data_IF_344086754262
#
_entry.id   IF_344086754262
#
_cell.length_a   1.000
_cell.length_b   1.000
_cell.length_c   1.000
_cell.angle_alpha   90.00
_cell.angle_beta   90.00
_cell.angle_gamma   90.00
#
_symmetry.space_group_name_H-M   'P 1'
#
loop_
_entity.id
_entity.type
_entity.pdbx_description
1 polymer ?
#
# COMPACT_ATOMS: atom_id res chain seq x y z
N UNK A 1 -8.79 -6.53 -19.39
CA UNK A 1 -9.76 -6.38 -18.41
C UNK A 1 -9.92 -5.00 -17.45
N UNK A 2 -10.36 -4.30 -17.39
CA UNK A 2 -10.75 -2.90 -16.61
C UNK A 2 -10.57 -3.44 -15.51
N UNK A 3 -9.55 -2.04 -15.02
CA UNK A 3 -8.65 -2.05 -13.60
C UNK A 3 -10.18 -1.18 -12.95
N UNK A 4 -10.83 -1.10 -12.18
CA UNK A 4 -11.90 -0.58 -11.99
C UNK A 4 -11.54 0.26 -10.34
N UNK A 5 -10.38 1.45 -11.06
CA UNK A 5 -10.29 2.08 -9.75
C UNK A 5 -10.83 2.48 -8.75
N UNK A 6 -11.64 2.59 -7.68
CA UNK A 6 -12.36 3.32 -6.60
C UNK A 6 -10.93 4.38 -5.90
N UNK A 7 -11.13 5.70 -5.90
CA UNK A 7 -11.20 6.09 -4.75
C UNK A 7 -11.46 6.01 -2.72
N UNK A 8 -10.36 5.32 -2.50
CA UNK A 8 -9.62 5.39 -1.41
C UNK A 8 -9.30 6.17 -0.25
N UNK A 9 -10.13 7.00 0.50
CA UNK A 9 -9.65 8.11 1.31
C UNK A 9 -9.77 7.47 3.12
N UNK A 10 -8.40 7.31 3.36
CA UNK A 10 -7.88 6.58 4.90
C UNK A 10 -6.83 8.15 5.40
N UNK A 11 -7.13 8.02 6.79
CA UNK A 11 -6.32 8.47 7.70
C UNK A 11 -5.56 8.11 8.13
N UNK A 12 -4.41 7.72 7.37
CA UNK A 12 -2.92 7.21 7.89
C UNK A 12 -2.21 8.37 8.75
N UNK A 13 -1.51 7.47 9.78
CA UNK A 13 -0.26 8.22 10.38
C UNK A 13 0.93 9.78 9.12
N UNK A 14 0.88 11.16 9.85
CA UNK A 14 1.72 11.95 9.30
C UNK A 14 2.95 11.10 8.69
N UNK A 15 3.43 10.89 9.95
CA UNK A 15 5.16 10.22 9.58
C UNK A 15 5.05 9.16 8.60
N UNK A 16 4.76 7.94 8.23
CA UNK A 16 4.18 7.16 7.21
C UNK A 16 3.58 7.42 6.03
N UNK A 17 3.23 8.63 5.74
CA UNK A 17 3.12 9.44 4.28
C UNK A 17 3.87 10.46 4.28
N UNK A 18 4.86 10.65 5.33
CA UNK A 18 6.08 11.17 4.77
C UNK A 18 7.53 10.35 4.87
N UNK A 19 6.93 9.79 4.81
CA UNK A 19 8.37 7.81 4.38
C UNK A 19 7.59 7.62 2.89
N UNK A 20 6.21 7.56 2.78
CA UNK A 20 5.64 6.63 1.15
C UNK A 20 6.14 7.85 0.11
N UNK A 21 5.83 9.01 0.82
CA UNK A 21 6.43 10.38 -0.34
C UNK A 21 7.88 10.29 -0.98
N UNK A 22 9.10 10.23 0.31
CA UNK A 22 10.44 9.97 0.28
C UNK A 22 10.39 8.80 -0.99
N UNK A 23 9.90 8.02 -0.51
CA UNK A 23 10.28 6.58 -0.80
C UNK A 23 9.63 6.72 -2.59
N UNK A 24 8.70 6.76 -2.77
CA UNK A 24 7.81 7.22 -4.48
C UNK A 24 8.99 8.16 -4.75
N UNK A 25 9.57 9.27 -3.93
CA UNK A 25 10.73 10.24 -4.70
C UNK A 25 11.68 9.82 -5.34
N UNK A 26 12.22 8.12 -4.40
CA UNK A 26 13.34 7.70 -4.52
C UNK A 26 13.31 7.05 -6.07
N UNK A 27 12.11 6.29 -5.84
CA UNK A 27 11.84 5.06 -6.68
C UNK A 27 10.96 5.67 -8.34
N UNK A 28 10.68 6.84 -8.06
CA UNK A 28 9.79 7.45 -9.18
C UNK A 28 8.66 6.71 -9.61
N UNK A 29 7.77 6.32 -8.34
CA UNK A 29 6.76 5.32 -8.24
C UNK A 29 5.66 5.97 -7.77
N UNK A 30 4.68 6.16 -8.47
CA UNK A 30 3.71 6.65 -7.82
C UNK A 30 2.99 6.31 -6.83
N UNK A 31 2.83 7.37 -5.39
CA UNK A 31 2.51 6.61 -3.66
C UNK A 31 0.82 6.21 -3.84
N UNK A 32 0.30 6.10 -5.15
CA UNK A 32 -1.27 4.83 -5.31
C UNK A 32 -0.48 3.78 -5.56
N UNK A 33 0.89 3.46 -6.23
CA UNK A 33 1.11 2.32 -6.97
C UNK A 33 2.22 1.45 -5.40
N UNK A 34 2.45 2.23 -4.94
CA UNK A 34 3.50 1.68 -3.27
C UNK A 34 2.38 1.54 -2.63
N UNK A 35 1.58 1.94 -2.44
CA UNK A 35 0.05 1.67 -1.75
C UNK A 35 -0.43 0.33 -1.73
N UNK A 36 -0.54 0.25 -3.43
CA UNK A 36 -1.10 -0.65 -3.67
C UNK A 36 -0.29 -2.15 -3.73
N UNK A 37 1.22 -1.81 -3.49
CA UNK A 37 1.93 -2.89 -3.37
C UNK A 37 1.89 -3.57 -2.17
N UNK A 38 2.27 -2.16 -1.26
CA UNK A 38 1.80 -2.85 0.60
C UNK A 38 0.83 -3.70 0.74
N UNK A 39 0.01 -3.12 0.36
CA UNK A 39 -1.03 -3.73 0.74
C UNK A 39 -1.43 -5.31 0.02
N UNK A 40 -0.85 -5.40 -0.96
CA UNK A 40 -0.67 -6.65 -1.60
C UNK A 40 0.33 -7.29 -0.76
N UNK A 41 1.11 -7.20 -0.92
CA UNK A 41 2.57 -7.51 0.36
C UNK A 41 1.74 -8.27 1.84
N UNK A 42 1.26 -7.41 2.78
CA UNK A 42 0.62 -7.48 3.42
C UNK A 42 -0.57 -8.40 3.75
N UNK A 43 -1.34 -8.41 2.73
CA UNK A 43 -2.20 -9.82 2.05
C UNK A 43 -1.80 -10.76 2.05
N UNK A 44 -0.93 -11.00 1.49
CA UNK A 44 0.19 -12.19 1.31
C UNK A 44 0.59 -12.76 2.61
N UNK A 45 1.18 -12.01 3.23
CA UNK A 45 1.61 -12.07 4.52
C UNK A 45 0.67 -12.40 5.55
N UNK A 46 -0.42 -12.29 5.15
CA UNK A 46 -1.68 -12.65 6.28
C UNK A 46 -2.05 -14.35 5.53
N UNK A 47 -2.19 -14.27 4.22
CA UNK A 47 -1.95 -15.83 3.84
C UNK A 47 -1.51 -16.67 3.91
N UNK A 48 -0.37 -16.38 4.04
CA UNK A 48 0.75 -17.50 4.34
C UNK A 48 0.64 -17.61 5.60
N UNK A 49 0.46 -16.90 6.63
CA UNK A 49 0.02 -16.78 8.25
C UNK A 49 -0.65 -17.70 8.63
N UNK A 50 -1.10 -19.22 8.81
CA UNK A 50 -2.66 -19.54 8.86
C UNK A 50 -2.72 -19.13 10.35
N UNK A 51 -4.20 -18.63 10.21
CA UNK A 51 -4.80 -17.74 11.34
C UNK A 51 -4.48 -18.56 12.56
N UNK A 52 -3.54 -18.45 13.84
CA UNK A 52 -3.85 -19.15 14.83
C UNK A 52 -5.64 -18.72 14.93
N UNK A 53 -6.60 -19.59 15.07
CA UNK A 53 -7.65 -18.95 15.52
C UNK A 53 -7.17 -18.91 17.17
#
# INVERSE_FOLDING_TARGET
METKRKNYNTTLKIDLIKKLKILSAETDVRQNDLLEEAIQDLLEKYKKAPKKT
#
